data_IF_733156770995
#
_entry.id   IF_733156770995
#
_cell.length_a   1.000
_cell.length_b   1.000
_cell.length_c   1.000
_cell.angle_alpha   90.00
_cell.angle_beta   90.00
_cell.angle_gamma   90.00
#
_symmetry.space_group_name_H-M   'P 1'
#
loop_
_entity.id
_entity.type
_entity.pdbx_description
1 polymer ?
#
# COMPACT_ATOMS: atom_id res chain seq x y z
N UNK A 1 17.73 -58.33 -16.38
CA UNK A 1 17.32 -57.68 -15.59
C UNK A 1 16.94 -56.49 -16.35
N UNK A 2 15.33 -55.81 -16.26
CA UNK A 2 15.38 -54.56 -16.86
C UNK A 2 15.25 -53.34 -16.43
N UNK A 3 16.15 -52.13 -16.75
CA UNK A 3 16.52 -51.42 -16.25
C UNK A 3 14.87 -50.23 -16.04
N UNK A 4 15.03 -49.35 -15.00
CA UNK A 4 13.95 -48.88 -14.59
C UNK A 4 14.02 -47.73 -15.55
N UNK A 5 12.86 -47.32 -16.21
CA UNK A 5 12.34 -46.02 -17.19
C UNK A 5 12.43 -44.56 -16.01
N UNK A 6 13.36 -43.88 -16.26
CA UNK A 6 13.22 -42.62 -16.09
C UNK A 6 12.51 -41.90 -16.39
N UNK A 7 11.27 -41.84 -15.63
CA UNK A 7 10.03 -40.24 -15.37
C UNK A 7 10.44 -39.47 -15.99
N UNK A 8 10.43 -38.48 -16.84
CA UNK A 8 10.40 -37.03 -16.94
C UNK A 8 9.85 -35.97 -16.28
N UNK A 9 11.22 -35.86 -15.31
CA UNK A 9 11.20 -34.31 -14.25
C UNK A 9 9.87 -33.66 -15.17
N UNK A 10 8.66 -33.76 -14.64
CA UNK A 10 7.49 -32.59 -14.51
C UNK A 10 8.42 -31.52 -15.06
N UNK A 11 8.11 -31.08 -16.24
CA UNK A 11 8.61 -29.34 -16.14
C UNK A 11 7.18 -28.46 -15.19
N UNK A 12 7.80 -28.29 -14.28
CA UNK A 12 6.89 -27.05 -13.72
C UNK A 12 6.43 -26.01 -14.65
N UNK A 13 5.07 -26.37 -15.20
CA UNK A 13 4.46 -24.67 -15.75
C UNK A 13 5.17 -23.91 -15.31
N UNK A 14 5.59 -22.94 -16.04
CA UNK A 14 6.06 -21.65 -15.56
C UNK A 14 5.46 -20.71 -14.76
N UNK A 15 5.28 -20.59 -13.82
CA UNK A 15 4.36 -19.48 -12.93
C UNK A 15 3.95 -18.03 -13.68
N UNK A 16 3.18 -17.91 -14.78
CA UNK A 16 2.94 -16.27 -14.68
C UNK A 16 2.86 -15.34 -13.63
N UNK A 17 3.40 -14.55 -13.06
CA UNK A 17 3.34 -13.81 -12.22
C UNK A 17 2.60 -12.42 -12.83
N UNK A 18 0.88 -11.70 -12.12
CA UNK A 18 0.70 -10.82 -12.84
C UNK A 18 0.92 -9.79 -11.86
N UNK A 19 1.24 -8.51 -11.61
CA UNK A 19 1.25 -7.63 -11.18
C UNK A 19 1.02 -7.26 -9.63
N UNK A 20 1.86 -6.14 -9.02
CA UNK A 20 2.97 -5.70 -9.18
C UNK A 20 4.13 -6.60 -8.60
N UNK A 21 4.14 -7.14 -7.99
CA UNK A 21 5.11 -8.56 -7.74
C UNK A 21 5.56 -8.91 -8.98
N UNK A 22 4.80 -9.24 -9.62
CA UNK A 22 5.12 -9.57 -11.22
C UNK A 22 5.93 -8.72 -12.28
N UNK A 23 6.27 -7.33 -11.80
CA UNK A 23 6.93 -6.19 -12.53
C UNK A 23 8.43 -6.06 -12.37
N UNK A 24 8.86 -7.55 -11.72
CA UNK A 24 10.15 -7.85 -11.57
C UNK A 24 11.21 -6.75 -10.71
N UNK A 25 12.60 -7.03 -10.91
CA UNK A 25 13.51 -6.02 -10.54
C UNK A 25 13.15 -4.89 -11.25
N UNK A 26 13.12 -4.78 -12.55
CA UNK A 26 13.18 -3.52 -12.72
C UNK A 26 11.33 -2.78 -12.55
N UNK A 27 10.33 -3.04 -12.49
CA UNK A 27 9.04 -2.66 -12.13
C UNK A 27 9.58 -2.28 -11.00
N UNK A 28 10.05 -3.24 -9.48
CA UNK A 28 9.83 -2.38 -8.62
C UNK A 28 11.00 -1.38 -8.63
N UNK A 29 11.87 -0.96 -9.25
CA UNK A 29 12.42 0.02 -9.21
C UNK A 29 11.22 1.13 -10.04
N UNK A 30 11.17 1.38 -11.09
CA UNK A 30 10.47 1.73 -11.80
C UNK A 30 9.37 2.82 -10.81
N UNK A 31 8.13 1.47 -10.22
CA UNK A 31 7.42 2.16 -9.04
C UNK A 31 8.14 3.30 -7.78
N UNK A 32 8.94 2.30 -7.73
CA UNK A 32 10.18 2.96 -6.29
C UNK A 32 10.37 4.59 -6.88
N UNK A 33 11.23 4.89 -7.86
CA UNK A 33 11.73 6.28 -8.25
C UNK A 33 10.51 7.36 -8.74
N UNK A 34 9.34 6.45 -9.29
CA UNK A 34 8.19 7.61 -9.64
C UNK A 34 7.83 7.85 -8.87
N UNK A 35 7.46 6.76 -7.38
CA UNK A 35 6.64 7.62 -6.45
C UNK A 35 7.36 8.17 -5.87
N UNK A 36 8.58 7.86 -5.35
CA UNK A 36 9.49 8.47 -4.53
C UNK A 36 9.63 10.06 -5.42
N UNK A 37 9.73 10.24 -6.55
CA UNK A 37 9.75 11.66 -7.12
C UNK A 37 8.52 12.57 -7.05
N UNK A 38 7.63 11.64 -7.20
CA UNK A 38 6.19 12.44 -7.14
C UNK A 38 5.72 12.82 -5.46
N UNK A 39 6.16 11.77 -4.47
CA UNK A 39 6.76 12.16 -3.51
C UNK A 39 7.13 13.77 -2.85
N UNK A 40 8.71 13.94 -3.28
CA UNK A 40 8.67 14.68 -3.48
C UNK A 40 8.10 16.04 -4.11
N UNK A 41 7.65 16.29 -4.83
CA UNK A 41 7.03 17.31 -5.36
C UNK A 41 5.83 17.52 -4.62
N UNK A 42 5.02 16.40 -3.89
CA UNK A 42 4.07 17.14 -2.93
C UNK A 42 4.54 17.73 -2.00
N UNK A 43 5.80 16.96 -1.07
CA UNK A 43 6.57 17.19 -0.17
C UNK A 43 6.62 18.72 -0.26
N UNK A 44 7.15 19.46 -1.68
CA UNK A 44 8.18 20.64 -1.72
C UNK A 44 7.29 21.53 -2.06
N UNK A 45 5.59 21.48 -2.52
CA UNK A 45 4.56 21.86 -2.64
C UNK A 45 4.18 22.57 -1.18
N UNK A 46 3.93 21.42 -0.12
CA UNK A 46 3.66 21.57 1.00
C UNK A 46 4.35 22.07 1.78
N UNK A 47 5.83 22.49 1.98
CA UNK A 47 6.83 23.24 2.80
C UNK A 47 6.37 23.91 1.76
N UNK A 48 6.50 24.53 0.81
CA UNK A 48 6.31 26.10 0.11
C UNK A 48 4.63 26.72 0.23
N UNK A 49 3.77 26.09 1.15
CA UNK A 49 2.65 26.46 1.07
C UNK A 49 1.93 26.57 -0.21
N UNK A 50 2.21 25.77 -1.16
CA UNK A 50 1.56 25.84 -2.52
C UNK A 50 0.65 25.17 -2.71
N UNK A 51 0.61 24.05 -1.98
CA UNK A 51 -0.46 23.12 -2.27
C UNK A 51 -1.77 23.72 -1.11
N UNK A 52 -1.69 24.74 -0.41
CA UNK A 52 -2.49 25.36 0.58
C UNK A 52 -4.01 25.76 -0.88
N UNK A 53 -4.06 26.23 -1.94
CA UNK A 53 -5.30 26.83 -2.69
C UNK A 53 -5.83 25.32 -3.30
N UNK A 54 -5.21 24.32 -3.76
CA UNK A 54 -6.06 23.35 -4.23
C UNK A 54 -6.42 22.35 -3.19
N UNK A 55 -5.93 22.22 -2.25
CA UNK A 55 -6.14 21.71 -1.07
C UNK A 55 -7.54 22.41 -0.32
N UNK A 56 -7.80 23.57 -0.45
CA UNK A 56 -8.72 24.20 0.05
C UNK A 56 -10.30 24.05 -0.67
N UNK A 57 -9.72 24.55 -2.22
CA UNK A 57 -10.82 24.09 -3.03
C UNK A 57 -10.98 22.91 -2.79
N UNK A 58 -10.40 22.11 -2.90
CA UNK A 58 -11.39 20.69 -3.07
C UNK A 58 -11.75 19.84 -1.73
N UNK A 59 -11.49 20.40 -0.85
CA UNK A 59 -11.95 20.27 0.29
C UNK A 59 -13.58 20.87 0.67
N UNK A 60 -13.51 22.28 -0.13
CA UNK A 60 -14.64 22.71 -0.34
C UNK A 60 -15.08 22.16 -1.30
N UNK A 61 -14.96 21.59 -2.30
CA UNK A 61 -16.12 20.82 -3.04
C UNK A 61 -16.15 19.33 -2.54
N UNK A 62 -15.43 18.94 -2.13
CA UNK A 62 -16.26 17.34 -0.92
C UNK A 62 -16.75 17.95 0.05
N UNK A 63 -16.66 19.00 0.81
CA UNK A 63 -18.10 19.41 1.68
C UNK A 63 -19.32 19.79 1.19
N UNK A 64 -19.56 20.30 -0.08
CA UNK A 64 -20.77 20.20 -1.20
C UNK A 64 -21.31 19.02 -0.83
N UNK A 65 -21.00 17.85 -0.96
CA UNK A 65 -21.33 16.94 -1.25
C UNK A 65 -22.06 15.43 -0.16
N UNK A 66 -21.85 16.57 0.71
CA UNK A 66 -21.93 15.53 2.33
C UNK A 66 -23.27 15.55 2.44
N UNK A 67 -23.75 13.69 2.75
CA UNK A 67 -25.29 13.67 3.39
C UNK A 67 -24.88 11.69 3.86
N UNK A 68 -26.18 11.80 4.40
CA UNK A 68 -26.20 10.62 5.52
C UNK A 68 -25.54 9.44 4.36
N UNK A 69 -25.84 8.91 3.28
CA UNK A 69 -25.39 7.63 2.91
C UNK A 69 -23.89 7.95 2.52
N UNK A 70 -23.63 8.47 2.02
CA UNK A 70 -22.13 9.40 1.81
C UNK A 70 -21.60 9.09 3.12
N UNK A 71 -22.28 9.37 3.93
CA UNK A 71 -21.16 9.42 5.18
C UNK A 71 -20.83 8.24 6.00
N UNK A 72 -22.31 7.09 5.61
CA UNK A 72 -21.61 6.21 6.01
C UNK A 72 -21.01 4.92 5.27
N UNK A 73 -20.69 5.18 4.27
CA UNK A 73 -19.81 4.88 2.98
C UNK A 73 -18.34 5.33 3.76
N UNK A 74 -18.10 6.85 3.51
CA UNK A 74 -16.71 7.22 4.02
C UNK A 74 -16.34 6.86 5.65
N UNK A 75 -17.66 6.02 6.61
CA UNK A 75 -16.82 5.60 7.75
C UNK A 75 -16.71 4.30 7.72
N UNK A 76 -17.08 3.66 6.51
CA UNK A 76 -17.04 1.92 6.58
C UNK A 76 -15.03 2.45 5.47
N UNK A 77 -15.18 3.13 4.61
CA UNK A 77 -13.81 3.17 3.87
C UNK A 77 -12.85 3.34 5.01
N UNK A 78 -12.78 5.00 6.17
CA UNK A 78 -12.05 4.98 7.00
C UNK A 78 -11.30 4.12 7.51
N UNK A 79 -12.47 3.26 7.78
CA UNK A 79 -11.62 1.63 9.06
C UNK A 79 -11.08 0.73 7.98
N UNK A 80 -11.14 0.55 6.95
CA UNK A 80 -10.23 -0.18 5.90
C UNK A 80 -8.64 0.74 6.27
N UNK A 81 -8.72 1.65 6.26
CA UNK A 81 -7.25 2.51 6.77
C UNK A 81 -7.15 2.63 7.54
N UNK A 82 -7.28 2.14 8.64
CA UNK A 82 -7.08 2.34 10.22
C UNK A 82 -6.03 1.17 10.77
N UNK A 83 -5.04 1.42 11.56
CA UNK A 83 -4.20 0.77 11.70
C UNK A 83 -4.39 -0.87 12.37
N UNK A 84 -5.40 -0.99 12.93
CA UNK A 84 -6.29 -2.06 13.44
C UNK A 84 -6.54 -3.03 12.38
N UNK A 85 -7.24 -2.52 11.20
CA UNK A 85 -7.58 -3.28 9.85
C UNK A 85 -6.42 -3.68 9.16
N UNK A 86 -5.68 -2.40 9.06
CA UNK A 86 -3.98 -3.10 7.91
C UNK A 86 -3.43 -3.72 8.88
N UNK A 87 -3.24 -3.75 10.25
CA UNK A 87 -2.68 -4.64 11.01
C UNK A 87 -3.10 -6.33 11.05
N UNK A 88 -4.15 -5.99 11.08
CA UNK A 88 -5.02 -7.34 11.21
C UNK A 88 -5.03 -8.43 9.90
N UNK A 89 -4.94 -7.55 8.74
CA UNK A 89 -5.02 -7.71 7.45
C UNK A 89 -3.30 -8.57 7.16
N UNK A 90 -2.40 -7.83 7.48
CA UNK A 90 -1.03 -8.18 7.12
C UNK A 90 -0.60 -9.42 8.24
N UNK A 91 -1.02 -9.20 9.71
CA UNK A 91 -0.84 -10.82 10.50
C UNK A 91 -1.60 -11.71 10.12
N UNK A 92 -2.65 -11.45 10.10
CA UNK A 92 -3.71 -13.00 9.03
C UNK A 92 -2.55 -13.55 7.96
N UNK A 93 -2.48 -12.51 7.28
CA UNK A 93 -1.97 -13.08 6.00
C UNK A 93 -0.28 -13.14 6.21
N UNK A 94 -0.04 -12.82 7.26
CA UNK A 94 1.38 -13.58 7.89
C UNK A 94 1.74 -15.15 7.84
N UNK A 95 0.89 -14.87 9.12
CA UNK A 95 0.32 -16.26 9.92
C UNK A 95 0.17 -17.50 9.03
N UNK A 96 -1.07 -17.19 7.87
CA UNK A 96 -1.08 -18.20 6.67
C UNK A 96 0.25 -18.44 5.97
N UNK A 97 0.90 -17.33 5.69
CA UNK A 97 2.17 -17.80 4.91
C UNK A 97 2.97 -19.31 5.52
N UNK A 98 3.19 -18.42 7.29
CA UNK A 98 3.99 -19.20 7.95
C UNK A 98 3.25 -20.81 8.37
N UNK A 99 1.75 -20.78 7.88
CA UNK A 99 1.70 -22.30 8.26
C UNK A 99 1.68 -23.22 6.33
N UNK A 100 2.02 -22.41 5.55
CA UNK A 100 2.47 -22.85 3.98
C UNK A 100 3.95 -22.79 4.04
N UNK A 101 4.48 -22.45 5.35
CA UNK A 101 6.02 -22.64 5.72
C UNK A 101 6.73 -21.63 4.23
N UNK A 102 6.23 -20.55 4.35
CA UNK A 102 6.48 -19.46 3.38
C UNK A 102 7.22 -18.37 4.21
N UNK A 103 8.07 -18.38 4.66
CA UNK A 103 8.29 -17.69 5.81
C UNK A 103 9.37 -16.62 5.30
N UNK A 104 9.83 -16.39 3.97
CA UNK A 104 10.23 -15.18 3.28
C UNK A 104 8.89 -14.51 2.67
N UNK A 105 7.93 -14.96 2.50
CA UNK A 105 6.55 -14.21 1.76
C UNK A 105 5.92 -13.42 2.99
N UNK A 106 6.14 -14.27 4.45
CA UNK A 106 5.65 -13.83 5.87
C UNK A 106 6.18 -12.69 5.62
N UNK A 107 7.22 -12.68 6.30
CA UNK A 107 8.71 -11.90 6.55
C UNK A 107 8.26 -10.25 5.81
N UNK A 108 8.20 -10.53 4.58
CA UNK A 108 7.70 -9.40 3.26
C UNK A 108 6.44 -8.68 3.90
N UNK A 109 5.27 -9.47 3.93
CA UNK A 109 4.35 -8.53 4.62
C UNK A 109 4.73 -7.80 6.17
N UNK A 110 5.13 -8.50 7.01
CA UNK A 110 5.87 -7.70 7.90
C UNK A 110 6.43 -6.44 7.68
N UNK A 111 7.63 -6.49 7.09
CA UNK A 111 8.34 -5.79 6.85
C UNK A 111 7.84 -4.71 5.54
N UNK A 112 6.64 -4.73 4.67
CA UNK A 112 5.79 -3.64 4.11
C UNK A 112 5.33 -3.50 5.07
N UNK A 113 4.25 -3.74 5.81
CA UNK A 113 3.41 -3.03 6.82
C UNK A 113 4.24 -2.24 7.93
N UNK A 114 5.25 -2.62 8.61
CA UNK A 114 5.61 -2.64 9.94
C UNK A 114 7.22 -1.43 9.25
N UNK A 115 7.51 -1.33 8.03
CA UNK A 115 8.35 -0.01 7.57
C UNK A 115 7.48 0.84 7.39
N UNK A 116 6.12 0.38 6.58
CA UNK A 116 4.97 1.72 6.20
C UNK A 116 5.12 2.30 7.80
N UNK A 117 4.75 1.73 8.73
CA UNK A 117 4.19 2.57 10.12
C UNK A 117 5.79 3.41 10.40
N UNK A 118 6.70 2.59 10.73
CA UNK A 118 7.81 3.33 10.53
C UNK A 118 8.01 4.94 10.00
N UNK A 119 8.51 4.81 8.66
CA UNK A 119 8.07 5.67 7.98
C UNK A 119 6.93 7.27 8.26
N UNK A 120 5.82 6.05 8.06
CA UNK A 120 4.88 7.37 8.53
C UNK A 120 5.08 7.95 9.55
N UNK A 121 5.89 7.64 10.73
CA UNK A 121 5.94 8.42 12.17
C UNK A 121 7.30 9.09 11.76
N UNK A 122 8.03 8.80 11.02
CA UNK A 122 9.04 9.82 10.92
C UNK A 122 9.10 10.70 9.83
N UNK A 123 8.22 10.73 8.80
CA UNK A 123 7.88 11.34 8.04
C UNK A 123 6.76 12.98 8.47
N UNK A 124 6.10 12.16 9.47
CA UNK A 124 5.12 13.24 10.37
C UNK A 124 5.90 14.00 11.50
N UNK A 125 7.08 13.58 11.63
CA UNK A 125 8.04 14.56 12.57
C UNK A 125 8.99 15.47 12.05
N UNK A 126 9.38 15.20 10.66
CA UNK A 126 10.06 15.81 9.57
C UNK A 126 9.33 16.80 9.31
N UNK A 127 8.02 16.54 8.77
CA UNK A 127 7.08 17.77 8.12
C UNK A 127 6.28 18.77 9.19
N UNK A 128 5.92 18.17 10.23
CA UNK A 128 4.91 18.87 10.62
C UNK A 128 4.01 19.50 11.04
N UNK A 129 3.34 19.38 9.82
CA UNK A 129 2.12 19.80 8.89
C UNK A 129 1.01 20.46 9.79
N UNK A 130 0.11 21.19 10.42
CA UNK A 130 -0.92 20.92 11.15
C UNK A 130 -2.28 20.95 10.19
N UNK A 131 -3.10 20.11 10.83
CA UNK A 131 -4.48 19.66 10.10
C UNK A 131 -5.23 20.93 10.14
N UNK A 132 -6.14 20.45 9.15
CA UNK A 132 -7.05 21.65 8.71
C UNK A 132 -8.15 22.11 9.49
N UNK A 133 -8.29 22.49 10.73
CA UNK A 133 -9.08 22.04 12.28
C UNK A 133 -10.24 22.92 12.02
N UNK A 134 -10.50 23.71 10.61
CA UNK A 134 -11.76 24.53 10.76
C UNK A 134 -12.84 23.67 9.49
N UNK A 135 -12.01 22.66 8.99
CA UNK A 135 -13.02 21.58 7.89
C UNK A 135 -12.77 20.44 8.50
N UNK A 136 -12.29 19.87 9.44
CA UNK A 136 -13.02 18.84 10.68
C UNK A 136 -14.71 18.89 10.81
N UNK A 137 -14.91 17.39 9.67
CA UNK A 137 -16.27 17.67 10.24
C UNK A 137 -16.49 16.44 11.06
N UNK A 138 -17.77 16.05 12.28
CA UNK A 138 -17.82 14.91 12.64
C UNK A 138 -17.06 13.87 13.38
N UNK A 139 -15.60 14.32 13.45
CA UNK A 139 -14.80 13.61 13.79
C UNK A 139 -13.86 14.17 14.36
N UNK A 140 -13.06 13.66 15.49
CA UNK A 140 -12.36 14.53 16.52
C UNK A 140 -11.09 14.12 15.67
N UNK A 141 -10.38 15.28 15.43
CA UNK A 141 -9.18 15.64 14.99
C UNK A 141 -7.86 14.23 15.72
N UNK A 142 -7.24 14.05 15.29
CA UNK A 142 -5.79 13.54 15.72
C UNK A 142 -5.00 14.60 16.45
N UNK A 143 -4.30 13.93 17.67
CA UNK A 143 -3.11 14.87 17.77
C UNK A 143 -1.93 14.81 17.14
N UNK A 144 -1.50 14.11 16.07
CA UNK A 144 -0.69 13.45 15.53
C UNK A 144 -0.67 14.57 13.81
N UNK A 145 0.29 15.54 13.46
CA UNK A 145 0.72 16.34 12.43
C UNK A 145 -0.08 15.66 10.93
N UNK A 146 -0.38 16.39 10.24
CA UNK A 146 -1.00 15.89 9.09
C UNK A 146 -0.51 14.87 8.08
N UNK A 147 0.95 15.86 7.34
CA UNK A 147 1.35 15.38 6.54
C UNK A 147 2.43 14.21 6.64
N UNK A 148 2.91 13.34 5.80
CA UNK A 148 1.93 12.66 5.47
C UNK A 148 -0.09 11.73 5.94
N UNK A 149 -0.47 11.60 5.19
CA UNK A 149 -1.45 10.52 5.73
C UNK A 149 -1.49 9.37 5.86
N UNK A 150 -1.39 8.91 7.21
CA UNK A 150 -0.91 7.56 7.63
C UNK A 150 -2.10 5.97 7.23
N UNK A 151 -3.49 6.52 6.66
CA UNK A 151 -4.53 5.78 6.48
C UNK A 151 -4.09 5.72 4.70
N UNK A 152 -3.75 6.51 4.19
CA UNK A 152 -3.21 6.60 2.77
C UNK A 152 -1.77 5.80 2.77
N UNK A 153 -1.12 5.98 3.55
CA UNK A 153 0.61 5.23 3.52
C UNK A 153 0.37 4.40 3.42
N UNK A 154 -0.52 3.39 4.80
CA UNK A 154 -0.46 2.18 5.64
C UNK A 154 -1.14 1.62 3.93
N UNK A 155 -2.40 1.78 3.50
CA UNK A 155 -3.39 1.31 2.37
C UNK A 155 -2.29 1.00 1.46
N UNK A 156 -1.81 1.90 1.03
CA UNK A 156 -0.95 1.44 -0.16
C UNK A 156 0.11 0.61 -0.31
N UNK A 157 0.80 0.66 1.02
CA UNK A 157 2.14 -0.05 1.28
C UNK A 157 1.63 -1.80 1.62
N UNK A 158 0.11 -1.87 1.78
CA UNK A 158 -0.08 -3.24 2.59
C UNK A 158 -0.79 -3.70 1.68
N UNK A 159 -2.10 -2.89 1.45
CA UNK A 159 -3.17 -3.93 0.55
C UNK A 159 -3.07 -4.89 -0.72
N UNK A 160 -1.56 -4.11 -1.35
CA UNK A 160 -1.42 -4.97 -2.77
C UNK A 160 -0.33 -5.85 -2.63
N UNK A 161 0.29 -5.99 -1.62
CA UNK A 161 0.90 -7.09 -0.64
C UNK A 161 -0.39 -8.75 -0.32
N UNK A 162 -0.66 -8.14 0.35
CA UNK A 162 -1.98 -8.61 1.15
C UNK A 162 -2.28 -9.55 -0.29
N UNK A 163 -3.15 -8.70 -0.53
CA UNK A 163 -3.77 -9.59 -1.81
C UNK A 163 -2.99 -10.12 -2.67
N UNK A 164 -1.97 -10.00 -3.44
CA UNK A 164 -1.25 -11.03 -4.20
C UNK A 164 -0.82 -12.20 -3.69
N UNK A 165 -0.80 -12.02 -2.33
CA UNK A 165 -0.50 -13.37 -1.52
C UNK A 165 -1.66 -14.14 -1.64
N UNK A 166 -2.86 -13.59 -1.59
CA UNK A 166 -4.23 -14.29 -1.27
C UNK A 166 -4.41 -14.63 -2.85
N UNK A 167 -4.40 -13.89 -4.11
CA UNK A 167 -4.70 -14.50 -5.67
C UNK A 167 -3.41 -15.10 -6.42
N UNK A 168 -2.57 -15.29 -5.85
CA UNK A 168 -0.99 -15.67 -6.83
C UNK A 168 -1.25 -16.84 -7.53
N UNK A 169 -2.08 -17.80 -6.83
CA UNK A 169 -2.56 -18.80 -7.01
C UNK A 169 -4.14 -19.47 -7.97
N UNK A 170 -4.17 -18.04 -8.55
CA UNK A 170 -6.17 -17.76 -8.92
C UNK A 170 -5.50 -17.16 -10.47
N UNK A 171 -6.38 -17.65 -11.23
CA UNK A 171 -6.32 -17.38 -12.32
C UNK A 171 -6.49 -16.01 -12.88
N UNK A 172 -5.11 -15.57 -13.94
CA UNK A 172 -5.59 -14.36 -14.48
C UNK A 172 -6.69 -13.40 -14.09
N UNK A 173 -7.85 -13.07 -14.84
CA UNK A 173 -9.23 -12.33 -14.56
C UNK A 173 -9.29 -12.16 -12.77
N UNK A 174 -9.13 -13.55 -12.33
CA UNK A 174 -9.25 -12.94 -10.54
C UNK A 174 -8.46 -12.15 -10.26
N UNK A 175 -7.07 -12.30 -10.62
CA UNK A 175 -6.23 -11.52 -9.53
C UNK A 175 -6.06 -10.01 -9.93
N UNK A 176 -6.28 -9.84 -11.75
CA UNK A 176 -6.89 -8.68 -11.84
C UNK A 176 -8.01 -7.49 -11.30
N UNK A 177 -8.95 -8.55 -10.85
CA UNK A 177 -10.26 -7.78 -9.90
C UNK A 177 -9.60 -8.08 -8.97
N UNK A 178 -8.95 -8.23 -8.19
CA UNK A 178 -8.57 -8.59 -6.80
C UNK A 178 -7.72 -7.62 -6.68
N UNK A 179 -6.72 -7.05 -7.74
CA UNK A 179 -6.00 -5.76 -7.55
C UNK A 179 -6.68 -4.35 -7.99
N UNK A 180 -7.51 -4.21 -8.98
CA UNK A 180 -8.39 -3.50 -9.03
C UNK A 180 -8.96 -3.03 -7.44
N UNK A 181 -9.50 -4.09 -7.16
CA UNK A 181 -10.43 -3.86 -5.86
C UNK A 181 -9.59 -3.22 -4.89
N UNK A 182 -8.43 -3.71 -4.74
CA UNK A 182 -7.40 -2.98 -3.59
C UNK A 182 -7.09 -1.83 -4.26
N UNK A 183 -6.92 -1.23 -5.44
CA UNK A 183 -7.02 0.54 -5.80
C UNK A 183 -8.27 1.28 -5.57
N UNK A 184 -9.50 0.19 -5.38
CA UNK A 184 -10.31 1.14 -4.98
C UNK A 184 -10.69 1.62 -3.74
N UNK A 185 -10.29 0.34 -3.18
CA UNK A 185 -10.27 0.13 -1.57
C UNK A 185 -8.97 1.64 -1.05
N UNK A 186 -7.72 1.58 -1.63
CA UNK A 186 -6.87 2.66 -1.33
C UNK A 186 -7.40 3.80 -1.82
N UNK A 187 -7.75 4.24 -2.80
CA UNK A 187 -8.95 5.59 -3.15
C UNK A 187 -9.40 5.69 -2.34
N UNK A 188 -10.56 5.12 -2.13
CA UNK A 188 -11.93 5.35 -0.89
C UNK A 188 -11.25 5.55 0.55
N UNK A 189 -9.95 5.31 0.95
CA UNK A 189 -9.39 5.23 2.01
C UNK A 189 -8.90 7.13 2.34
N UNK A 190 -8.28 7.10 1.16
CA UNK A 190 -7.22 8.14 0.50
C UNK A 190 -9.05 9.44 0.63
N UNK A 191 -9.56 9.57 0.14
CA UNK A 191 -10.99 10.51 0.26
C UNK A 191 -11.57 10.34 0.81
N UNK A 192 -11.61 9.02 1.99
CA UNK A 192 -12.59 9.51 2.89
C UNK A 192 -11.84 10.08 4.18
N UNK A 193 -10.58 10.46 3.72
CA UNK A 193 -9.51 11.63 5.01
C UNK A 193 -9.95 12.95 4.92
N UNK A 194 -9.87 13.27 3.26
CA UNK A 194 -10.70 14.18 2.82
C UNK A 194 -12.10 14.93 3.27
N UNK A 195 -12.60 13.65 2.93
CA UNK A 195 -14.05 14.02 3.72
C UNK A 195 -13.97 14.13 4.53
N UNK A 196 -14.12 13.48 5.35
CA UNK A 196 -13.62 13.66 7.02
C UNK A 196 -13.38 15.51 7.75
N UNK A 197 -12.05 15.92 6.61
CA UNK A 197 -11.80 16.71 6.60
C UNK A 197 -10.24 16.98 7.55
N UNK A 198 -10.17 15.75 7.73
CA UNK A 198 -9.10 15.55 9.00
C UNK A 198 -7.24 15.15 8.02
N UNK A 199 -7.39 15.23 6.91
CA UNK A 199 -6.04 15.65 6.01
C UNK A 199 -6.38 16.69 4.55
N UNK A 200 -5.84 17.31 4.60
CA UNK A 200 -5.46 17.72 2.94
C UNK A 200 -5.29 16.96 1.90
N UNK A 201 -6.19 16.93 0.71
CA UNK A 201 -5.41 15.91 -0.60
C UNK A 201 -4.23 15.88 -0.54
N UNK A 202 -3.67 17.28 -0.46
CA UNK A 202 -2.10 16.75 -0.66
C UNK A 202 -1.22 15.86 0.28
N UNK A 203 -1.74 16.04 1.58
CA UNK A 203 -1.53 14.72 2.52
C UNK A 203 -1.82 13.73 2.02
N UNK A 204 -2.59 13.14 1.61
CA UNK A 204 -3.68 11.96 0.80
C UNK A 204 -2.57 11.79 -0.47
N UNK A 205 -2.16 12.14 -1.34
CA UNK A 205 -1.54 12.23 -2.44
C UNK A 205 -0.05 12.06 -2.03
N UNK A 206 0.64 12.95 -1.01
CA UNK A 206 1.78 12.31 -0.37
C UNK A 206 1.62 11.26 0.02
N UNK A 207 0.91 10.68 0.42
CA UNK A 207 1.15 9.32 1.51
C UNK A 207 0.72 8.10 0.89
N UNK A 208 -0.01 8.54 -0.38
CA UNK A 208 -0.08 7.26 -1.57
C UNK A 208 1.37 7.29 -2.11
N UNK A 209 1.85 7.95 -2.47
CA UNK A 209 3.33 8.07 -2.54
C UNK A 209 4.39 7.63 -2.08
N UNK A 210 4.54 8.00 -0.57
CA UNK A 210 5.56 7.12 0.07
C UNK A 210 4.83 6.00 0.17
N UNK A 211 3.54 5.34 0.44
CA UNK A 211 3.33 3.94 0.26
C UNK A 211 3.57 3.16 -0.82
N UNK A 212 3.41 3.57 -1.96
CA UNK A 212 3.85 2.89 -3.10
C UNK A 212 5.19 2.86 -3.32
N UNK A 213 5.87 3.99 -3.09
CA UNK A 213 7.66 3.83 -3.08
C UNK A 213 8.41 2.76 -2.09
N UNK A 214 7.29 2.62 -0.50
CA UNK A 214 7.79 1.62 -0.04
C UNK A 214 7.89 0.30 -0.58
N UNK A 215 6.42 0.02 -1.03
CA UNK A 215 6.23 -1.19 -1.65
C UNK A 215 6.85 -1.91 -2.50
N UNK A 216 7.37 -0.55 -3.82
CA UNK A 216 8.12 -0.92 -4.28
C UNK A 216 9.91 -0.94 -3.87
N UNK A 217 10.48 -0.49 -3.22
CA UNK A 217 11.56 -1.33 -2.63
C UNK A 217 11.11 -2.43 -1.80
N UNK A 218 9.91 -2.82 -0.78
CA UNK A 218 9.98 -3.96 -0.53
C UNK A 218 9.85 -5.20 -1.43
N UNK A 219 9.50 -4.69 -2.77
CA UNK A 219 8.90 -5.96 -3.91
C UNK A 219 10.67 -6.43 -4.43
N UNK A 220 12.00 -5.04 -4.38
CA UNK A 220 13.03 -5.29 -4.96
C UNK A 220 13.33 -6.66 -3.97
N UNK A 221 13.42 -6.28 -2.79
CA UNK A 221 14.31 -6.92 -1.52
C UNK A 221 13.71 -8.48 -1.57
N UNK A 222 12.53 -8.79 -1.92
CA UNK A 222 11.62 -10.18 -2.14
C UNK A 222 12.65 -10.68 -3.52
N UNK A 223 12.42 -9.72 -4.73
CA UNK A 223 12.99 -10.93 -5.47
C UNK A 223 14.44 -11.30 -5.57
N UNK A 224 15.03 -10.21 -4.63
CA UNK A 224 16.55 -10.53 -4.61
C UNK A 224 17.03 -12.07 -3.90
N UNK A 225 16.12 -11.78 -2.75
CA UNK A 225 16.21 -13.06 -2.23
C UNK A 225 16.43 -14.33 -2.53
N UNK A 226 14.49 -14.24 -3.57
CA UNK A 226 14.37 -15.42 -4.13
C UNK A 226 15.46 -16.16 -5.53
N UNK A 227 16.13 -14.97 -5.56
CA UNK A 227 17.65 -15.50 -6.85
C UNK A 227 18.47 -15.70 -5.98
N UNK A 228 18.95 -15.72 -5.12
CA UNK A 228 19.70 -15.85 -3.78
C UNK A 228 19.50 -17.53 -3.51
N UNK A 229 18.51 -18.13 -3.38
CA UNK A 229 17.77 -19.11 -2.88
C UNK A 229 17.93 -19.96 -4.10
N UNK A 230 17.67 -19.60 -5.47
CA UNK A 230 18.07 -20.58 -6.28
C UNK A 230 19.38 -20.88 -6.99
N UNK A 231 20.11 -19.81 -6.39
CA UNK A 231 21.67 -19.44 -6.67
C UNK A 231 22.13 -21.32 -5.63
N UNK A 232 21.71 -21.29 -4.81
CA UNK A 232 22.51 -21.68 -3.87
C UNK A 232 21.81 -23.36 -3.73
N UNK A 233 21.24 -23.63 -4.53
CA UNK A 233 20.30 -24.98 -4.67
C UNK A 233 20.38 -25.34 -5.68
N UNK A 234 21.46 -24.65 -6.36
CA UNK A 234 22.20 -24.93 -8.11
C UNK A 234 23.45 -25.75 -8.28
N UNK A 235 24.12 -25.19 -6.75
CA UNK A 235 25.38 -25.48 -6.58
C UNK A 235 25.24 -27.27 -5.88
#
# INVERSE_FOLDING_TARGET
VKKPKKEPLRQGKRRQHFLPLAIGRSGGVVLAALALWFFKQQADEVVDGHADRYDEAIMEAVHRIDNAPMHNVMHAATQLGSHVAIGTAAGLTAIMMLRQNRKHDAWTVVVSTGGAMAINTILKHVFQRQRPKELARRIKLPKSHSFPSGHSLLSAATYPIVLHHLVERRSMPVQAVAHTMAGLVILSVGFSRVYFGVHFPSDVLGGFAAGFGWLGITALSHTAAEATDRADLAE
#
